data_IF_674745861972
#
_entry.id   IF_674745861972
#
_cell.length_a   1.000
_cell.length_b   1.000
_cell.length_c   1.000
_cell.angle_alpha   90.00
_cell.angle_beta   90.00
_cell.angle_gamma   90.00
#
_symmetry.space_group_name_H-M   'P 1'
#
loop_
_entity.id
_entity.type
_entity.pdbx_description
1 polymer ?
#
# COMPACT_ATOMS: atom_id res chain seq x y z
N UNK A 1 -8.39 1.95 -13.85
CA UNK A 1 -7.73 1.85 -13.14
C UNK A 1 -7.99 0.19 -13.09
N UNK A 2 -6.87 -0.36 -12.97
CA UNK A 2 -6.39 -1.78 -13.16
C UNK A 2 -6.61 -2.43 -11.50
N UNK A 3 -7.12 -3.59 -11.32
CA UNK A 3 -7.25 -4.36 -10.32
C UNK A 3 -5.95 -4.62 -9.96
N UNK A 4 -5.16 -4.71 -8.39
CA UNK A 4 -3.92 -5.10 -8.32
C UNK A 4 -4.05 -6.74 -8.44
N UNK A 5 -5.06 -7.41 -7.76
CA UNK A 5 -4.88 -8.40 -7.68
C UNK A 5 -4.97 -9.58 -8.87
N UNK A 6 -5.78 -9.14 -9.95
CA UNK A 6 -6.51 -9.41 -11.42
C UNK A 6 -6.22 -8.69 -12.49
N UNK A 7 -5.60 -7.78 -12.38
CA UNK A 7 -5.28 -6.76 -13.73
C UNK A 7 -6.64 -5.98 -14.23
N UNK A 8 -8.09 -6.98 -13.88
CA UNK A 8 -9.12 -6.45 -14.45
C UNK A 8 -9.91 -5.28 -14.33
N UNK A 9 -10.49 -4.28 -14.79
CA UNK A 9 -11.12 -3.13 -14.82
C UNK A 9 -11.61 -2.53 -13.40
N UNK A 10 -11.33 -1.79 -12.43
CA UNK A 10 -12.39 -1.26 -11.66
C UNK A 10 -13.31 -0.22 -11.81
N UNK A 11 -14.29 -0.34 -11.22
CA UNK A 11 -15.41 0.16 -11.63
C UNK A 11 -15.56 0.64 -10.47
N UNK A 12 -16.27 2.42 -10.45
CA UNK A 12 -16.74 3.21 -9.09
C UNK A 12 -18.12 2.19 -8.33
N UNK A 13 -18.04 2.46 -6.79
CA UNK A 13 -18.97 1.76 -6.20
C UNK A 13 -19.38 2.65 -5.60
N UNK A 14 -18.84 4.03 -4.77
CA UNK A 14 -19.12 4.90 -4.18
C UNK A 14 -18.23 6.24 -4.43
N UNK A 15 -17.65 7.00 -3.91
CA UNK A 15 -17.45 8.45 -3.71
C UNK A 15 -15.79 8.08 -3.89
N UNK A 16 -14.95 7.16 -3.10
CA UNK A 16 -13.85 7.34 -3.07
C UNK A 16 -13.35 5.45 -2.73
N UNK A 17 -14.23 4.70 -3.28
CA UNK A 17 -14.22 2.91 -3.24
C UNK A 17 -14.73 2.85 -5.25
N UNK A 18 -13.39 1.66 -5.19
CA UNK A 18 -13.70 1.10 -6.34
C UNK A 18 -13.74 -0.44 -6.20
N UNK A 19 -15.01 -0.79 -6.66
CA UNK A 19 -15.12 -3.03 -6.58
C UNK A 19 -14.24 -3.39 -8.01
N UNK A 20 -13.79 -4.23 -8.16
CA UNK A 20 -13.41 -5.34 -9.74
C UNK A 20 -14.58 -5.98 -9.90
N UNK A 21 -14.89 -6.20 -11.29
CA UNK A 21 -15.88 -6.54 -11.69
C UNK A 21 -15.77 -8.17 -11.93
N UNK A 22 -14.28 -8.25 -12.15
CA UNK A 22 -13.86 -9.50 -12.43
C UNK A 22 -13.25 -10.74 -11.10
N UNK A 23 -12.70 -9.95 -9.89
CA UNK A 23 -12.76 -10.52 -8.63
C UNK A 23 -13.11 -10.45 -7.54
N UNK A 24 -14.38 -8.99 -7.34
CA UNK A 24 -14.93 -8.68 -6.54
C UNK A 24 -13.90 -8.15 -5.46
N UNK A 25 -12.66 -7.77 -5.93
CA UNK A 25 -11.75 -7.03 -5.28
C UNK A 25 -12.11 -5.74 -4.75
N UNK A 26 -12.29 -4.87 -3.47
CA UNK A 26 -12.93 -3.47 -3.22
C UNK A 26 -11.18 -2.75 -2.66
N UNK A 27 -10.96 -1.58 -3.44
CA UNK A 27 -9.57 -0.23 -3.04
C UNK A 27 -10.31 0.65 -3.19
N UNK A 28 -10.33 1.71 -2.11
CA UNK A 28 -10.29 2.85 -2.06
C UNK A 28 -9.16 3.23 -3.26
N UNK A 29 -9.58 5.02 -3.60
CA UNK A 29 -9.05 5.69 -4.32
C UNK A 29 -7.88 6.17 -3.98
N UNK A 30 -7.48 6.51 -2.77
CA UNK A 30 -5.74 6.69 -2.11
C UNK A 30 -5.46 4.97 -2.01
N UNK A 31 -5.94 4.17 -1.57
CA UNK A 31 -5.03 2.73 -1.35
C UNK A 31 -4.27 2.73 -2.57
N UNK A 32 -5.26 2.61 -3.82
CA UNK A 32 -5.27 2.48 -5.14
C UNK A 32 -3.65 3.14 -5.65
N UNK A 33 -3.81 4.88 -5.24
CA UNK A 33 -3.05 5.53 -5.41
C UNK A 33 -1.45 5.36 -4.56
N UNK A 34 -1.27 5.36 -3.40
CA UNK A 34 -0.13 4.95 -2.56
C UNK A 34 0.08 3.19 -3.14
N UNK A 35 -0.89 2.32 -3.18
CA UNK A 35 0.19 1.19 -4.11
C UNK A 35 0.79 1.31 -5.33
N UNK A 36 0.02 2.17 -6.27
CA UNK A 36 0.98 2.65 -7.55
C UNK A 36 2.54 3.05 -7.08
N UNK A 37 2.08 3.75 -6.58
CA UNK A 37 3.55 4.98 -5.95
C UNK A 37 4.46 3.75 -4.97
N UNK A 38 4.23 3.42 -4.40
CA UNK A 38 4.90 2.09 -3.92
C UNK A 38 5.73 1.14 -4.65
N UNK A 39 4.95 0.25 -6.01
CA UNK A 39 4.89 -0.07 -6.69
C UNK A 39 6.49 0.49 -7.40
N UNK A 40 5.89 1.48 -7.98
CA UNK A 40 6.56 2.32 -9.05
C UNK A 40 8.28 2.74 -8.41
N UNK A 41 8.17 3.15 -6.96
CA UNK A 41 9.38 3.36 -6.07
C UNK A 41 10.18 1.83 -5.66
N UNK A 42 9.62 0.87 -5.64
CA UNK A 42 10.27 -0.32 -5.64
C UNK A 42 10.73 -1.00 -6.81
N UNK A 43 10.29 -0.72 -8.29
CA UNK A 43 10.80 -1.31 -9.88
C UNK A 43 11.70 0.21 -9.90
N UNK A 44 11.57 1.24 -9.39
CA UNK A 44 12.97 2.05 -9.52
C UNK A 44 14.64 1.99 -8.80
N UNK A 45 14.18 1.73 -7.31
CA UNK A 45 15.31 1.16 -6.78
C UNK A 45 14.89 0.56 -5.41
N UNK A 46 14.73 -0.92 -5.29
CA UNK A 46 14.57 -2.08 -4.36
C UNK A 46 15.84 -1.45 -3.33
N UNK A 47 16.40 -1.29 -3.29
CA UNK A 47 17.70 -1.53 -2.20
C UNK A 47 17.16 0.06 -1.46
N UNK A 48 16.69 0.97 -2.06
CA UNK A 48 16.36 2.62 -1.38
C UNK A 48 14.96 2.11 -1.01
N UNK A 49 13.96 1.68 -1.35
CA UNK A 49 13.15 1.39 -0.79
C UNK A 49 12.41 0.54 0.30
N UNK A 50 13.37 -0.26 0.24
CA UNK A 50 13.08 -1.07 1.76
C UNK A 50 14.41 -0.62 3.11
N UNK A 51 15.21 0.54 2.64
CA UNK A 51 15.95 1.11 3.40
C UNK A 51 14.74 2.24 3.94
N UNK A 52 14.56 3.10 3.27
CA UNK A 52 13.09 3.61 4.04
C UNK A 52 11.75 3.16 4.52
N UNK A 53 11.57 1.73 4.10
CA UNK A 53 10.87 1.00 4.88
C UNK A 53 11.28 0.91 6.50
N UNK A 54 12.58 0.42 6.58
CA UNK A 54 13.17 -0.32 7.57
C UNK A 54 13.20 1.50 8.46
N UNK A 55 13.61 2.08 7.97
CA UNK A 55 14.27 3.54 8.59
C UNK A 55 12.69 3.83 9.37
N UNK A 56 11.38 3.86 8.04
CA UNK A 56 10.44 4.55 8.84
C UNK A 56 9.32 3.39 9.76
N UNK A 57 9.59 2.69 9.57
CA UNK A 57 9.34 1.30 10.62
C UNK A 57 9.80 1.23 12.20
N UNK A 58 10.95 1.62 12.22
CA UNK A 58 12.13 2.09 13.40
C UNK A 58 11.43 3.09 13.90
N UNK A 59 11.18 4.19 13.42
CA UNK A 59 11.01 5.18 13.83
C UNK A 59 9.40 5.32 14.43
N UNK A 60 8.57 4.66 14.20
CA UNK A 60 7.30 4.13 14.82
C UNK A 60 6.99 3.45 16.06
N UNK A 61 8.98 2.62 15.65
CA UNK A 61 8.77 1.27 17.05
C UNK A 61 9.32 2.43 18.17
N UNK A 62 10.16 3.49 17.75
CA UNK A 62 10.89 4.61 19.03
C UNK A 62 9.82 5.10 19.59
N UNK A 63 8.54 4.98 18.92
CA UNK A 63 7.19 6.08 19.60
C UNK A 63 6.89 5.18 20.21
N UNK A 64 6.45 3.42 20.26
CA UNK A 64 5.85 2.80 21.48
C UNK A 64 6.85 2.66 22.74
N UNK A 65 5.87 2.34 23.33
CA UNK A 65 6.04 2.85 24.73
C UNK A 65 6.62 1.16 24.99
N UNK A 66 7.48 1.79 26.37
CA UNK A 66 8.70 0.41 26.29
C UNK A 66 8.63 -0.84 26.78
N UNK A 67 7.36 -0.96 27.14
CA UNK A 67 6.89 -2.45 27.33
C UNK A 67 6.08 -3.13 26.07
N UNK A 68 6.28 -2.35 24.97
CA UNK A 68 5.87 -3.12 23.75
C UNK A 68 7.55 -3.44 22.42
N UNK A 69 8.14 -2.92 23.34
CA UNK A 69 9.70 -2.58 22.30
C UNK A 69 10.09 -4.03 22.62
N UNK A 70 9.77 -5.01 23.59
CA UNK A 70 10.54 -6.37 23.75
C UNK A 70 9.64 -7.86 23.92
N UNK A 71 9.05 -7.71 22.77
CA UNK A 71 8.45 -9.19 22.53
C UNK A 71 8.94 -9.16 20.89
#
# INVERSE_FOLDING_TARGET
>A
MSCPLCAAQLAPVGSEWCRCGGCGYEISTEAHQLHRELVDFFERDPDKFFTEVRERRDAIRALEPVWQRSC
#
